data_IF_817707031493
#
_entry.id   IF_817707031493
#
_cell.length_a   1.000
_cell.length_b   1.000
_cell.length_c   1.000
_cell.angle_alpha   90.00
_cell.angle_beta   90.00
_cell.angle_gamma   90.00
#
_symmetry.space_group_name_H-M   'P 1'
#
loop_
_entity.id
_entity.type
_entity.pdbx_description
1 polymer ?
#
# COMPACT_ATOMS: atom_id res chain seq x y z
N UNK A 1 -21.55 -1.07 6.23
CA UNK A 1 -20.26 -0.91 5.82
C UNK A 1 -20.10 -0.44 4.74
N UNK A 2 -19.48 1.02 4.15
CA UNK A 2 -19.67 1.92 3.37
C UNK A 2 -18.57 1.24 2.66
N UNK A 3 -19.03 1.08 1.11
CA UNK A 3 -17.74 0.68 0.01
C UNK A 3 -17.42 2.14 -0.42
N UNK A 4 -16.19 2.21 -0.49
CA UNK A 4 -16.02 3.32 -1.44
C UNK A 4 -16.08 3.36 -3.00
N UNK A 5 -17.00 4.65 -3.91
CA UNK A 5 -16.97 3.99 -4.91
C UNK A 5 -15.75 4.76 -5.68
N UNK A 6 -15.34 3.63 -6.49
CA UNK A 6 -13.95 3.61 -6.96
C UNK A 6 -14.14 3.32 -8.57
N UNK A 7 -13.57 4.68 -9.23
CA UNK A 7 -13.31 4.81 -10.72
C UNK A 7 -12.73 3.91 -11.55
N UNK A 8 -13.11 3.06 -12.25
CA UNK A 8 -12.08 1.78 -13.17
C UNK A 8 -11.08 3.06 -13.83
N UNK A 9 -9.95 1.79 -13.98
CA UNK A 9 -8.34 2.16 -14.28
C UNK A 9 -7.57 3.22 -13.63
N UNK A 10 -8.05 3.17 -12.08
CA UNK A 10 -6.80 4.51 -11.35
C UNK A 10 -6.24 3.16 -10.85
N UNK A 11 -5.50 2.84 -11.43
CA UNK A 11 -3.92 2.22 -10.59
C UNK A 11 -3.37 2.51 -10.19
N UNK A 12 -2.91 4.21 -10.51
CA UNK A 12 -2.70 5.25 -9.76
C UNK A 12 -2.93 5.12 -7.98
N UNK A 13 -4.22 4.97 -7.89
CA UNK A 13 -4.74 5.22 -6.63
C UNK A 13 -4.56 3.86 -5.53
N UNK A 14 -4.07 2.60 -6.14
CA UNK A 14 -3.72 1.46 -5.38
C UNK A 14 -2.69 2.12 -4.04
N UNK A 15 -3.20 2.67 -3.30
CA UNK A 15 -2.24 2.80 -1.60
C UNK A 15 -1.48 1.55 -1.05
N UNK A 16 -2.04 0.35 -1.71
CA UNK A 16 -1.56 -0.59 -0.74
C UNK A 16 -0.71 -1.07 -1.56
N UNK A 17 -0.42 -1.05 -2.86
CA UNK A 17 1.04 -1.05 -3.87
C UNK A 17 2.66 -0.63 -2.83
N UNK A 18 2.99 0.19 -2.78
CA UNK A 18 4.24 0.68 -1.55
C UNK A 18 3.87 -0.32 -0.49
N UNK A 19 3.14 -0.60 0.20
CA UNK A 19 2.92 -1.28 1.33
C UNK A 19 3.64 -2.66 1.27
N UNK A 20 3.01 -3.19 -0.02
CA UNK A 20 3.49 -4.29 -0.37
C UNK A 20 5.03 -4.53 -1.07
N UNK A 21 5.46 -3.54 -1.81
CA UNK A 21 7.00 -2.79 -2.13
C UNK A 21 7.76 -3.33 -0.52
N UNK A 22 7.69 -2.66 0.23
CA UNK A 22 8.09 -2.35 1.67
C UNK A 22 8.21 -4.13 2.41
N UNK A 23 7.44 -4.68 2.09
CA UNK A 23 6.58 -6.08 2.99
C UNK A 23 8.02 -7.09 2.08
N UNK A 24 7.43 -6.74 0.52
CA UNK A 24 8.45 -8.00 0.25
C UNK A 24 10.30 -7.96 0.31
N UNK A 25 10.60 -6.40 0.57
CA UNK A 25 11.70 -5.97 0.45
C UNK A 25 12.17 -6.43 2.13
N UNK A 26 11.55 -6.84 3.25
CA UNK A 26 11.82 -6.60 4.25
C UNK A 26 11.80 -8.28 4.49
N UNK A 27 11.19 -9.12 4.00
CA UNK A 27 11.05 -10.72 3.97
C UNK A 27 11.90 -11.13 2.83
N UNK A 28 12.08 -10.27 2.06
CA UNK A 28 13.47 -10.81 0.66
C UNK A 28 15.10 -10.32 1.49
N UNK A 29 15.20 -9.35 2.41
CA UNK A 29 16.43 -9.44 3.45
C UNK A 29 16.43 -10.67 3.83
N UNK A 30 15.82 -11.16 4.88
CA UNK A 30 16.09 -12.17 5.88
C UNK A 30 15.68 -13.30 5.09
N UNK A 31 15.88 -13.37 3.75
CA UNK A 31 16.19 -14.73 3.02
C UNK A 31 15.65 -15.69 3.19
N UNK A 32 14.33 -16.02 3.55
CA UNK A 32 13.95 -17.29 3.66
C UNK A 32 14.48 -18.19 2.45
N UNK A 33 14.42 -19.54 3.51
CA UNK A 33 14.72 -20.62 2.29
C UNK A 33 13.93 -21.88 2.35
N UNK A 34 13.10 -22.08 2.54
CA UNK A 34 11.34 -22.71 2.48
C UNK A 34 10.31 -22.04 2.32
N UNK A 35 9.23 -22.43 2.26
CA UNK A 35 8.38 -21.80 1.74
C UNK A 35 7.47 -21.59 3.75
N UNK A 36 7.81 -22.26 4.17
CA UNK A 36 7.54 -21.80 5.57
C UNK A 36 8.24 -20.82 6.13
N UNK A 37 9.41 -20.60 6.14
CA UNK A 37 10.08 -19.94 6.37
C UNK A 37 9.74 -18.26 6.01
N UNK A 38 9.03 -18.00 4.61
CA UNK A 38 8.71 -17.66 3.75
C UNK A 38 7.12 -16.90 4.17
N UNK A 39 6.13 -17.84 5.07
CA UNK A 39 4.95 -17.45 5.23
C UNK A 39 5.46 -16.98 6.64
N UNK A 40 6.00 -17.33 7.06
CA UNK A 40 6.29 -16.90 8.85
C UNK A 40 7.27 -15.76 9.02
N UNK A 41 8.05 -15.42 8.14
CA UNK A 41 8.75 -14.18 7.64
C UNK A 41 7.76 -12.86 7.61
N UNK A 42 6.78 -13.21 6.09
CA UNK A 42 5.67 -12.82 6.11
C UNK A 42 4.97 -11.89 7.35
N UNK A 43 4.67 -13.09 8.38
CA UNK A 43 3.56 -12.67 9.41
C UNK A 43 4.48 -11.82 10.14
N UNK A 44 5.50 -12.10 10.56
CA UNK A 44 6.28 -11.02 11.46
C UNK A 44 6.73 -9.20 10.61
N UNK A 45 7.05 -9.33 9.26
CA UNK A 45 7.21 -8.31 9.26
C UNK A 45 6.31 -7.61 8.48
N UNK A 46 4.77 -8.34 8.67
CA UNK A 46 3.30 -7.60 8.34
C UNK A 46 3.24 -7.26 9.75
N UNK A 47 3.45 -7.83 11.08
CA UNK A 47 3.12 -7.53 12.26
C UNK A 47 3.57 -6.31 13.12
N UNK A 48 4.97 -5.83 12.16
CA UNK A 48 6.39 -5.14 12.69
C UNK A 48 5.92 -3.58 11.77
N UNK A 49 4.63 -3.95 10.67
CA UNK A 49 5.01 -2.66 9.86
C UNK A 49 4.13 -1.23 11.22
N UNK A 50 4.45 -0.29 11.78
CA UNK A 50 4.11 0.45 12.49
C UNK A 50 2.45 1.05 12.03
N UNK A 51 1.69 1.07 12.32
CA UNK A 51 0.19 1.45 12.52
C UNK A 51 0.49 2.68 11.98
N UNK A 52 1.19 4.17 12.63
CA UNK A 52 1.43 5.03 11.56
C UNK A 52 1.74 5.11 9.95
N UNK A 53 2.50 4.13 9.90
CA UNK A 53 2.82 3.65 8.04
C UNK A 53 1.60 4.08 7.58
N UNK A 54 0.71 2.73 7.79
CA UNK A 54 -0.64 2.78 7.38
C UNK A 54 -1.43 4.40 7.42
N UNK A 55 -1.21 4.27 8.69
CA UNK A 55 -2.30 6.16 8.48
C UNK A 55 -1.51 7.21 7.48
N UNK A 56 -0.48 7.12 7.34
CA UNK A 56 0.19 7.59 6.16
C UNK A 56 -0.53 7.50 5.07
N UNK A 57 -0.23 6.32 4.48
CA UNK A 57 -0.92 5.80 3.42
C UNK A 57 -2.44 5.79 2.93
N UNK A 58 -3.33 5.74 4.20
CA UNK A 58 -4.93 6.24 3.96
C UNK A 58 -4.75 7.60 3.47
N UNK A 59 -3.89 8.61 4.43
CA UNK A 59 -3.39 10.28 4.44
C UNK A 59 -3.43 10.50 3.00
N UNK A 60 -2.81 10.02 2.40
CA UNK A 60 -2.25 10.37 1.00
C UNK A 60 -3.46 9.34 0.12
N UNK A 61 -3.76 8.78 -0.04
CA UNK A 61 -4.92 8.25 -0.19
C UNK A 61 -6.07 8.97 -0.34
N UNK A 62 -6.44 9.79 0.38
CA UNK A 62 -7.39 10.71 0.64
C UNK A 62 -6.44 12.08 -0.44
N UNK A 63 -5.61 12.24 -0.40
CA UNK A 63 -4.96 13.62 -0.69
C UNK A 63 -5.06 13.20 -2.81
N UNK A 64 -4.95 12.15 -3.11
CA UNK A 64 -4.87 11.71 -4.31
C UNK A 64 -6.44 12.24 -5.48
N UNK A 65 -7.34 11.59 -5.05
CA UNK A 65 -8.50 12.21 -5.58
C UNK A 65 -8.61 13.41 -5.44
N UNK A 66 -8.43 14.28 -4.18
CA UNK A 66 -8.80 15.69 -3.86
C UNK A 66 -8.05 16.35 -5.29
N UNK A 67 -6.28 15.70 -5.35
CA UNK A 67 -5.57 16.19 -6.26
C UNK A 67 -6.30 16.20 -8.01
N UNK A 68 -6.68 15.24 -8.34
CA UNK A 68 -7.01 14.33 -9.49
C UNK A 68 -8.55 15.48 -10.20
N UNK A 69 -9.16 15.72 -8.67
CA UNK A 69 -10.64 16.56 -8.34
C UNK A 69 -10.18 18.29 -8.97
N UNK A 70 -8.94 18.41 -8.39
CA UNK A 70 -8.42 19.74 -8.46
C UNK A 70 -7.83 19.85 -9.86
N UNK A 71 -6.88 19.44 -10.23
CA UNK A 71 -7.06 18.93 -12.03
C UNK A 71 -7.81 18.47 -12.83
N UNK A 72 -9.07 18.75 -12.58
CA UNK A 72 -9.86 18.59 -13.38
C UNK A 72 -10.07 17.03 -14.46
N UNK A 73 -9.31 16.04 -13.91
CA UNK A 73 -8.94 14.90 -14.33
C UNK A 73 -7.34 14.76 -15.37
N UNK A 74 -6.89 16.46 -15.08
CA UNK A 74 -5.15 16.31 -15.42
C UNK A 74 -4.37 15.33 -14.83
N UNK A 75 -3.06 15.07 -15.17
CA UNK A 75 -2.44 14.63 -14.38
C UNK A 75 -1.50 15.23 -12.87
N UNK A 76 -1.84 14.46 -12.03
CA UNK A 76 -1.06 14.86 -10.28
C UNK A 76 0.50 14.22 -10.38
N UNK A 77 1.12 14.79 -9.44
CA UNK A 77 2.78 14.67 -8.98
C UNK A 77 2.41 13.61 -8.03
#
# INVERSE_FOLDING_TARGET
MKVLEWPSQTRDLNVIEPLWGDLKRAVHARRPKTLHDLEAFCQDEWAAIPPAGILGLIDNYYKRPHAVIDAKGGNTQ
#
